data_IF_181704414335
#
_entry.id   IF_181704414335
#
_cell.length_a   1.000
_cell.length_b   1.000
_cell.length_c   1.000
_cell.angle_alpha   90.00
_cell.angle_beta   90.00
_cell.angle_gamma   90.00
#
_symmetry.space_group_name_H-M   'P 1'
#
loop_
_entity.id
_entity.type
_entity.pdbx_description
1 polymer ?
#
# COMPACT_ATOMS: atom_id res chain seq x y z
N UNK A 1 4.14 1.88 11.80
CA UNK A 1 2.62 1.80 10.80
C UNK A 1 2.11 2.42 12.11
N UNK A 2 1.71 2.04 13.30
CA UNK A 2 0.70 2.57 14.41
C UNK A 2 0.92 3.74 14.52
N UNK A 3 2.35 4.99 14.46
CA UNK A 3 2.16 6.22 14.56
C UNK A 3 1.63 6.90 13.60
N UNK A 4 1.58 6.31 12.75
CA UNK A 4 1.03 6.86 11.13
C UNK A 4 -0.47 6.55 11.50
N UNK A 5 -0.70 5.09 11.17
CA UNK A 5 -2.29 4.88 12.05
C UNK A 5 -3.26 6.08 12.65
N UNK A 6 -2.71 6.44 13.83
CA UNK A 6 -2.91 7.30 14.53
C UNK A 6 -2.64 9.21 14.15
N UNK A 7 -1.96 9.36 13.50
CA UNK A 7 -1.98 10.10 12.45
C UNK A 7 -3.39 10.47 11.70
N UNK A 8 -3.37 9.68 10.88
CA UNK A 8 -4.41 9.36 9.97
C UNK A 8 -5.49 9.08 10.34
N UNK A 9 -6.07 9.15 11.66
CA UNK A 9 -7.00 8.95 12.35
C UNK A 9 -7.98 10.17 12.64
N UNK A 10 -7.00 11.32 12.51
CA UNK A 10 -7.55 12.95 12.30
C UNK A 10 -6.91 13.63 11.31
N UNK A 11 -6.18 13.03 10.84
CA UNK A 11 -5.96 14.07 9.00
C UNK A 11 -6.34 12.95 8.06
N UNK A 12 -7.09 13.92 6.64
CA UNK A 12 -6.75 13.24 5.77
C UNK A 12 -5.57 12.16 5.16
N UNK A 13 -4.64 13.39 4.92
CA UNK A 13 -3.36 13.15 4.63
C UNK A 13 -2.08 13.36 5.52
N UNK A 14 -0.89 13.78 5.40
CA UNK A 14 -0.01 13.85 6.24
C UNK A 14 0.11 14.94 7.55
N UNK A 15 0.07 16.07 6.14
CA UNK A 15 0.20 17.32 6.91
C UNK A 15 -1.11 18.22 6.44
N UNK A 16 -2.31 17.76 6.05
CA UNK A 16 -3.40 18.55 5.60
C UNK A 16 -4.27 17.79 5.14
N UNK A 17 -5.07 18.55 4.62
CA UNK A 17 -6.41 18.62 3.94
C UNK A 17 -6.08 17.93 1.94
N UNK A 18 -5.07 18.23 1.83
CA UNK A 18 -4.59 17.84 0.36
C UNK A 18 -3.26 17.20 0.71
N UNK A 19 -2.89 16.28 -0.32
CA UNK A 19 -1.58 15.51 -0.50
C UNK A 19 -0.16 16.39 -0.57
N UNK A 20 0.91 16.28 -0.36
CA UNK A 20 1.97 16.59 -0.47
C UNK A 20 3.09 15.53 -0.66
N UNK A 21 4.01 15.86 -1.31
CA UNK A 21 4.88 14.84 -1.63
C UNK A 21 5.30 13.79 -0.68
N UNK A 22 5.29 14.16 0.36
CA UNK A 22 5.18 12.59 1.76
C UNK A 22 4.37 11.76 1.60
N UNK A 23 3.09 11.79 1.31
CA UNK A 23 2.19 11.65 0.89
C UNK A 23 2.19 10.28 -0.24
N UNK A 24 2.50 10.81 -1.41
CA UNK A 24 3.05 10.09 -2.50
C UNK A 24 4.34 8.87 -2.19
N UNK A 25 5.15 9.71 -1.44
CA UNK A 25 6.70 8.48 -1.20
C UNK A 25 5.91 8.16 0.02
N UNK A 26 5.15 7.70 0.41
CA UNK A 26 4.38 6.71 1.67
C UNK A 26 3.68 6.01 0.51
N UNK A 27 2.63 6.48 -0.48
CA UNK A 27 1.57 5.86 -1.04
C UNK A 27 3.02 4.38 -1.91
N UNK A 28 3.63 4.75 -2.34
CA UNK A 28 4.69 3.81 -2.88
C UNK A 28 5.22 2.68 -2.61
N UNK A 29 5.27 2.76 -0.89
CA UNK A 29 5.75 1.77 -0.51
C UNK A 29 4.67 1.01 0.64
N UNK A 30 3.10 1.74 0.70
CA UNK A 30 1.94 1.43 1.31
C UNK A 30 1.43 -0.12 -0.20
N UNK A 31 1.63 0.40 -1.07
CA UNK A 31 0.98 0.23 -1.85
C UNK A 31 1.40 -1.38 -2.85
N UNK A 32 2.65 -1.49 -2.37
CA UNK A 32 3.43 -2.61 -2.18
C UNK A 32 3.47 -3.82 -1.32
N UNK A 33 2.97 -3.10 0.03
CA UNK A 33 3.17 -3.58 1.54
C UNK A 33 2.46 -5.20 1.66
N UNK A 34 1.06 -5.43 0.92
CA UNK A 34 0.93 -6.41 1.13
C UNK A 34 1.22 -7.54 0.47
N UNK A 35 1.09 -6.98 -0.39
CA UNK A 35 1.54 -8.12 -2.17
C UNK A 35 3.02 -8.43 -2.13
N UNK A 36 4.01 -7.86 -1.49
CA UNK A 36 5.44 -8.21 -1.56
C UNK A 36 5.74 -8.03 0.02
N UNK A 37 5.79 -6.88 0.46
CA UNK A 37 6.61 -6.62 1.84
C UNK A 37 6.11 -7.28 3.16
N UNK A 38 4.87 -7.33 3.46
CA UNK A 38 4.67 -8.50 4.13
C UNK A 38 5.03 -9.78 4.40
N UNK A 39 4.83 -10.60 2.89
CA UNK A 39 5.58 -12.08 2.59
C UNK A 39 7.11 -12.31 2.39
N UNK A 40 7.37 -12.13 1.25
CA UNK A 40 8.72 -11.19 0.68
C UNK A 40 9.39 -11.04 1.98
N UNK A 41 9.48 -10.10 2.62
CA UNK A 41 10.06 -9.34 3.21
C UNK A 41 10.25 -9.60 4.56
N UNK A 42 9.08 -10.41 4.80
CA UNK A 42 8.82 -10.71 6.33
C UNK A 42 8.25 -10.12 6.99
N UNK A 43 7.86 -8.79 6.79
CA UNK A 43 6.82 -7.52 7.36
C UNK A 43 5.52 -7.94 7.92
N UNK A 44 5.88 -8.90 9.00
CA UNK A 44 4.19 -9.61 9.21
C UNK A 44 3.34 -9.10 9.95
N UNK A 45 4.00 -8.56 11.10
CA UNK A 45 3.34 -8.29 11.93
C UNK A 45 1.66 -8.37 11.79
N UNK A 46 1.42 -7.03 11.44
CA UNK A 46 0.09 -6.78 10.20
C UNK A 46 0.40 -6.49 8.80
N UNK A 47 -0.79 -6.48 8.33
CA UNK A 47 -1.13 -5.91 6.90
C UNK A 47 -1.55 -4.21 6.61
N UNK A 48 -1.42 -3.77 6.02
CA UNK A 48 -1.87 -2.36 5.77
C UNK A 48 -3.36 -2.55 5.57
N UNK A 49 -4.02 -3.58 5.73
CA UNK A 49 -5.59 -4.10 5.12
C UNK A 49 -5.93 -4.09 7.07
N UNK A 50 -5.24 -4.36 7.47
CA UNK A 50 -5.45 -4.45 9.12
C UNK A 50 -5.27 -3.36 9.60
N UNK A 51 -5.34 -2.18 8.97
CA UNK A 51 -4.92 -0.67 9.42
C UNK A 51 -6.62 0.24 8.71
N UNK A 52 -7.34 0.12 9.53
CA UNK A 52 -8.22 1.21 8.83
C UNK A 52 -8.10 2.54 8.49
N UNK A 53 -7.37 3.04 8.60
CA UNK A 53 -6.87 4.92 8.49
C UNK A 53 -6.05 4.93 7.64
N UNK A 54 -4.87 3.89 7.56
CA UNK A 54 -4.00 3.54 6.64
C UNK A 54 -4.51 2.54 5.15
N UNK A 55 -5.14 1.87 5.53
CA UNK A 55 -5.77 1.37 4.23
C UNK A 55 -6.75 2.50 3.29
N UNK A 56 -7.27 3.15 3.81
CA UNK A 56 -8.29 3.97 3.82
C UNK A 56 -7.26 5.53 2.93
N UNK A 57 -6.16 5.91 3.49
CA UNK A 57 -5.72 6.43 2.91
C UNK A 57 -4.70 5.93 1.70
N UNK A 58 -4.21 4.43 1.50
CA UNK A 58 -3.88 4.56 0.76
C UNK A 58 -5.16 4.36 -0.90
N UNK A 59 -6.33 3.94 -0.74
CA UNK A 59 -7.25 3.78 -1.52
C UNK A 59 -7.53 5.06 -1.85
N UNK A 60 -7.45 6.33 -0.62
CA UNK A 60 -7.29 7.50 -1.07
C UNK A 60 -6.68 8.15 -2.33
N UNK A 61 -5.44 7.82 -1.77
CA UNK A 61 -4.30 8.43 -3.31
C UNK A 61 -4.69 7.15 -4.56
N UNK A 62 -4.91 6.38 -4.26
CA UNK A 62 -4.96 5.29 -5.32
C UNK A 62 -5.95 5.78 -6.05
N UNK A 63 -6.92 6.28 -5.87
CA UNK A 63 -8.24 6.91 -6.48
C UNK A 63 -7.90 7.74 -7.20
N UNK A 64 -6.96 9.02 -6.98
CA UNK A 64 -6.84 9.87 -7.17
C UNK A 64 -6.48 10.12 -9.08
N UNK A 65 -7.04 11.28 -9.59
CA UNK A 65 -7.18 11.11 -11.12
C UNK A 65 -5.55 10.49 -11.90
N UNK A 66 -5.92 9.81 -12.13
CA UNK A 66 -4.33 9.24 -13.71
C UNK A 66 -3.54 7.92 -12.18
N UNK A 67 -3.62 7.86 -11.26
CA UNK A 67 -2.94 7.62 -10.13
C UNK A 67 -2.97 5.45 -10.47
N UNK A 68 -4.48 5.51 -10.30
CA UNK A 68 -4.15 3.52 -10.80
C UNK A 68 -3.57 3.57 -12.13
N UNK A 69 -3.33 3.97 -12.84
CA UNK A 69 -2.76 3.47 -14.07
C UNK A 69 -1.09 3.56 -14.24
N UNK A 70 -0.67 4.02 -12.66
CA UNK A 70 0.87 3.88 -12.66
C UNK A 70 1.12 2.75 -11.80
N UNK A 71 0.28 2.23 -11.55
CA UNK A 71 0.03 0.77 -10.68
C UNK A 71 -0.14 -0.68 -11.14
N UNK A 72 0.95 -1.65 -11.61
CA UNK A 72 1.42 -1.99 -12.68
C UNK A 72 1.33 -3.62 -11.20
N UNK A 73 0.70 -4.07 -10.65
CA UNK A 73 0.66 -4.92 -9.42
C UNK A 73 1.55 -6.51 -9.93
N UNK A 74 0.93 -6.49 -11.13
CA UNK A 74 2.14 -8.36 -11.64
C UNK A 74 3.55 -7.33 -12.20
N UNK A 75 3.80 -6.26 -12.32
CA UNK A 75 5.20 -5.92 -12.69
C UNK A 75 5.75 -5.94 -11.31
N UNK A 76 5.38 -5.24 -10.30
CA UNK A 76 5.52 -5.04 -8.96
C UNK A 76 6.07 -6.69 -8.44
N UNK A 77 4.99 -7.31 -8.29
CA UNK A 77 5.15 -8.76 -7.82
C UNK A 77 6.23 -9.81 -8.50
N UNK A 78 6.44 -9.76 -9.99
CA UNK A 78 7.46 -10.51 -10.52
C UNK A 78 8.72 -9.96 -10.14
N UNK A 79 9.02 -8.64 -10.08
CA UNK A 79 10.36 -8.12 -10.02
C UNK A 79 10.40 -8.66 -8.63
N UNK A 80 10.09 -8.43 -7.07
CA UNK A 80 10.76 -8.79 -6.57
C UNK A 80 10.66 -10.51 -5.97
N UNK A 81 9.99 -11.13 -6.29
CA UNK A 81 9.83 -12.31 -6.29
C UNK A 81 10.79 -13.30 -7.22
N UNK A 82 11.28 -12.66 -8.51
CA UNK A 82 11.70 -13.36 -9.27
C UNK A 82 13.16 -12.69 -9.38
N UNK A 83 13.49 -11.92 -8.77
CA UNK A 83 14.76 -11.16 -8.76
C UNK A 83 15.62 -10.98 -7.58
N UNK A 84 15.19 -11.62 -6.36
CA UNK A 84 16.03 -11.78 -5.37
C UNK A 84 15.48 -13.27 -5.00
N UNK A 85 16.98 -13.96 -5.75
CA UNK A 85 17.14 -15.73 -5.75
C UNK A 85 17.51 -16.20 -4.32
N UNK A 86 18.07 -15.01 -3.36
CA UNK A 86 18.84 -15.04 -2.12
C UNK A 86 17.24 -15.14 -1.06
N UNK A 87 16.86 -14.46 -1.50
CA UNK A 87 15.05 -14.50 -0.55
C UNK A 87 14.36 -15.52 -0.97
N UNK A 88 14.07 -15.95 -2.36
CA UNK A 88 12.66 -16.77 -3.02
C UNK A 88 13.57 -17.47 -3.87
N UNK A 89 14.54 -18.62 -3.55
CA UNK A 89 15.30 -19.31 -4.45
C UNK A 89 14.53 -19.93 -5.75
N UNK A 90 12.59 -19.98 -5.37
CA UNK A 90 11.80 -20.85 -6.23
C UNK A 90 11.37 -20.10 -7.37
N UNK A 91 11.62 -18.80 -7.33
CA UNK A 91 10.73 -17.84 -7.96
C UNK A 91 9.64 -18.03 -8.29
N UNK A 92 8.82 -18.74 -7.36
CA UNK A 92 7.37 -18.53 -7.42
C UNK A 92 6.77 -17.46 -7.17
N UNK A 93 5.55 -16.52 -7.94
CA UNK A 93 5.07 -15.40 -7.49
C UNK A 93 3.86 -15.98 -6.97
N UNK A 94 3.67 -15.60 -5.55
CA UNK A 94 2.15 -15.48 -4.79
C UNK A 94 1.00 -15.62 -5.93
N UNK A 95 -0.20 -15.71 -5.55
CA UNK A 95 -1.55 -14.86 -6.57
C UNK A 95 -2.06 -14.46 -5.70
N UNK A 96 -2.23 -14.24 -4.31
CA UNK A 96 -2.83 -12.87 -3.57
C UNK A 96 -1.70 -11.66 -3.31
N UNK A 97 -2.09 -10.97 -2.13
CA UNK A 97 -3.72 -11.10 -1.74
C UNK A 97 -4.56 -10.27 -3.09
N UNK A 98 -5.78 -10.53 -2.44
CA UNK A 98 -7.04 -9.86 -2.75
C UNK A 98 -7.08 -8.79 -2.21
N UNK A 99 -7.16 -7.01 -2.91
CA UNK A 99 -7.12 -6.28 -2.70
C UNK A 99 -8.31 -5.25 -3.50
N UNK A 100 -9.17 -4.64 -2.29
CA UNK A 100 -10.48 -4.03 -2.77
C UNK A 100 -9.67 -2.95 -2.91
N UNK A 101 -8.79 -2.13 -4.02
CA UNK A 101 -8.31 -0.76 -3.82
C UNK A 101 -9.46 0.47 -4.47
N UNK A 102 -10.28 -0.20 -5.21
CA UNK A 102 -11.28 0.71 -5.56
C UNK A 102 -12.53 1.18 -5.20
N UNK A 103 -13.13 0.12 -4.28
CA UNK A 103 -14.06 0.53 -3.51
C UNK A 103 -14.06 1.69 -2.31
N UNK A 104 -15.11 2.11 -2.30
CA UNK A 104 -14.98 3.86 -1.43
C UNK A 104 -14.10 3.84 -0.20
N UNK A 105 -12.90 4.80 -0.20
CA UNK A 105 -12.06 5.34 1.41
C UNK A 105 -12.79 5.38 2.30
N UNK A 106 -13.96 6.20 1.92
CA UNK A 106 -14.55 6.73 3.64
C UNK A 106 -13.60 7.92 4.10
N UNK A 107 -12.91 8.42 3.28
CA UNK A 107 -11.73 9.58 4.27
C UNK A 107 -12.45 11.11 3.66
N UNK A 108 -13.48 11.30 3.26
CA UNK A 108 -14.02 12.77 2.48
C UNK A 108 -14.16 13.44 3.70
N UNK A 109 -14.65 12.88 4.73
CA UNK A 109 -15.64 13.31 5.57
C UNK A 109 -14.24 13.58 7.03
N UNK A 110 -12.69 13.32 6.93
CA UNK A 110 -11.81 13.70 7.69
C UNK A 110 -11.22 15.09 7.89
#
# INVERSE_FOLDING_TARGET
LDKLEMRLARNRYLFGRNPVETDWRLFVTLIRFDAVYHGHFKCNIRRIVDYPHLFGYLKDLYQYDGVAETVNMDHIKRHYYITHDDINPTGIVPLGPDQDLASPHGRAHV
#
